data_IF_234882243638
#
_entry.id   IF_234882243638
#
_cell.length_a   1.000
_cell.length_b   1.000
_cell.length_c   1.000
_cell.angle_alpha   90.00
_cell.angle_beta   90.00
_cell.angle_gamma   90.00
#
_symmetry.space_group_name_H-M   'P 1'
#
loop_
_entity.id
_entity.type
_entity.pdbx_description
1 polymer ?
#
# COMPACT_ATOMS: atom_id res chain seq x y z
N UNK A 1 -62.97 51.96 40.47
CA UNK A 1 -61.80 50.98 40.48
C UNK A 1 -61.73 49.87 40.04
N UNK A 2 -61.92 49.70 39.19
CA UNK A 2 -60.43 48.74 38.40
C UNK A 2 -60.56 47.23 38.77
N UNK A 3 -61.29 46.25 38.20
CA UNK A 3 -61.28 44.74 38.12
C UNK A 3 -59.38 44.44 37.59
N UNK A 4 -59.29 43.00 38.06
CA UNK A 4 -58.23 42.34 37.59
C UNK A 4 -58.52 40.90 37.91
N UNK A 5 -58.96 40.79 36.48
CA UNK A 5 -58.57 38.95 36.09
C UNK A 5 -57.36 38.64 36.00
N UNK A 6 -57.23 37.70 36.91
CA UNK A 6 -56.12 37.32 36.56
C UNK A 6 -56.25 36.01 35.25
N UNK A 7 -55.33 36.08 34.48
CA UNK A 7 -55.34 34.92 33.26
C UNK A 7 -54.35 34.15 33.64
N UNK A 8 -54.80 32.75 33.40
CA UNK A 8 -54.24 31.25 33.72
C UNK A 8 -53.70 31.15 32.04
N UNK A 9 -52.34 31.41 32.11
CA UNK A 9 -51.77 31.31 30.34
C UNK A 9 -51.48 29.27 30.91
N UNK A 10 -51.58 28.88 29.70
CA UNK A 10 -51.76 27.05 29.57
C UNK A 10 -49.85 26.79 29.52
N UNK A 11 -49.28 25.82 30.46
CA UNK A 11 -48.00 25.48 30.01
C UNK A 11 -47.90 25.09 29.00
N UNK A 12 -47.32 25.56 27.77
CA UNK A 12 -47.22 24.68 26.41
C UNK A 12 -46.33 24.16 26.62
N UNK A 13 -45.76 22.54 26.71
CA UNK A 13 -45.11 21.05 26.90
C UNK A 13 -44.46 21.80 25.73
N UNK A 14 -43.49 22.44 25.42
CA UNK A 14 -42.40 22.61 24.40
C UNK A 14 -41.75 21.14 24.20
N UNK A 15 -42.12 20.44 23.06
CA UNK A 15 -41.85 18.93 23.15
C UNK A 15 -40.13 19.76 22.36
N UNK A 16 -39.27 19.94 22.61
CA UNK A 16 -38.26 20.01 21.84
C UNK A 16 -37.71 18.86 21.14
N UNK A 17 -37.16 19.06 19.80
CA UNK A 17 -37.31 18.12 18.84
C UNK A 17 -35.62 17.27 19.74
N UNK A 18 -36.18 16.03 20.12
CA UNK A 18 -35.23 15.30 20.42
C UNK A 18 -34.10 15.11 19.32
N UNK A 19 -32.78 15.74 18.93
CA UNK A 19 -31.52 15.06 17.97
C UNK A 19 -31.67 14.31 18.08
N UNK A 20 -32.07 13.26 16.99
CA UNK A 20 -31.50 11.67 17.14
C UNK A 20 -30.15 11.81 16.85
N UNK A 21 -29.54 11.40 17.77
CA UNK A 21 -27.87 10.77 17.99
C UNK A 21 -28.19 10.00 16.75
N UNK A 22 -27.36 10.37 15.28
CA UNK A 22 -27.26 9.79 14.49
C UNK A 22 -26.22 8.02 14.92
N UNK A 23 -26.22 7.10 14.70
CA UNK A 23 -25.28 5.69 15.09
C UNK A 23 -24.20 6.22 14.71
N UNK A 24 -23.62 4.94 16.17
CA UNK A 24 -22.17 5.30 16.43
C UNK A 24 -21.02 4.14 16.35
N UNK A 25 -20.31 4.25 15.26
CA UNK A 25 -19.55 3.05 14.65
C UNK A 25 -18.11 3.08 15.50
N UNK A 26 -17.31 2.37 16.31
CA UNK A 26 -16.33 2.76 16.76
C UNK A 26 -15.45 1.47 16.55
N UNK A 27 -14.33 1.58 16.76
CA UNK A 27 -13.17 0.30 16.28
C UNK A 27 -12.02 0.91 17.26
N UNK A 28 -11.56 -0.55 17.86
CA UNK A 28 -10.73 -0.75 19.36
C UNK A 28 -9.66 -1.41 18.07
N UNK A 29 -8.46 -0.62 17.28
CA UNK A 29 -7.59 -1.81 16.46
C UNK A 29 -6.30 -2.11 17.91
N UNK A 30 -6.14 -3.39 17.24
CA UNK A 30 -5.22 -3.97 17.87
C UNK A 30 -5.59 -4.67 19.36
N UNK A 31 -7.19 -5.01 19.61
CA UNK A 31 -7.91 -5.15 20.78
C UNK A 31 -8.62 -6.51 20.46
N UNK A 32 -8.64 -7.38 21.48
CA UNK A 32 -10.28 -8.45 21.17
C UNK A 32 -11.36 -7.39 22.29
N UNK A 33 -10.78 -6.74 22.96
CA UNK A 33 -11.71 -5.67 23.76
C UNK A 33 -12.23 -4.34 23.54
N UNK A 34 -13.22 -3.70 23.54
CA UNK A 34 -13.17 -2.23 23.44
C UNK A 34 -11.87 -1.29 24.37
N UNK A 35 -11.55 -0.51 23.68
CA UNK A 35 -10.69 0.75 24.64
C UNK A 35 -10.97 1.78 24.58
N UNK A 36 -10.37 2.23 25.63
CA UNK A 36 -10.89 4.07 26.06
C UNK A 36 -10.51 4.93 24.92
N UNK A 37 -9.26 4.28 23.67
CA UNK A 37 -8.59 5.17 22.24
C UNK A 37 -9.18 4.53 21.12
N UNK A 38 -10.50 4.13 21.68
CA UNK A 38 -11.25 3.87 20.30
C UNK A 38 -11.86 4.72 19.08
N UNK A 39 -11.62 4.74 18.00
CA UNK A 39 -11.87 5.59 16.91
C UNK A 39 -13.34 5.88 16.44
N UNK A 40 -13.88 6.94 16.45
CA UNK A 40 -15.32 6.88 15.57
C UNK A 40 -15.21 6.36 14.35
N UNK A 41 -15.91 5.99 13.30
CA UNK A 41 -15.95 5.56 12.03
C UNK A 41 -15.59 6.18 10.98
N UNK A 42 -16.19 7.57 11.30
CA UNK A 42 -16.86 8.30 10.23
C UNK A 42 -15.61 9.20 9.91
N UNK A 43 -14.49 9.00 8.09
CA UNK A 43 -13.45 9.65 7.83
C UNK A 43 -12.67 8.99 8.91
N UNK A 44 -11.92 7.78 9.47
CA UNK A 44 -10.94 7.97 9.94
C UNK A 44 -10.51 6.13 9.53
N UNK A 45 -9.20 6.18 10.05
CA UNK A 45 -8.00 5.18 9.26
C UNK A 45 -7.66 4.43 10.54
N UNK A 46 -7.49 3.61 10.78
CA UNK A 46 -6.50 2.84 11.43
C UNK A 46 -5.48 2.09 10.50
N UNK A 47 -4.25 2.09 11.15
CA UNK A 47 -3.22 1.38 10.93
C UNK A 47 -2.80 0.02 12.11
N UNK A 48 -2.88 -1.00 10.86
CA UNK A 48 -1.96 -1.98 11.56
C UNK A 48 -1.02 -2.92 11.10
N UNK A 49 0.02 -3.23 11.73
CA UNK A 49 0.68 -4.15 10.84
C UNK A 49 1.04 -5.35 11.13
N UNK A 50 1.46 -6.27 9.87
CA UNK A 50 1.38 -8.20 10.34
C UNK A 50 2.61 -8.72 9.87
N UNK A 51 3.18 -9.39 9.99
CA UNK A 51 3.71 -10.46 8.84
C UNK A 51 3.02 -11.11 8.94
N UNK A 52 2.43 -11.38 7.54
CA UNK A 52 1.18 -11.85 6.61
C UNK A 52 1.98 -13.73 6.91
N UNK A 53 3.69 -13.69 6.19
CA UNK A 53 3.88 -14.86 5.86
C UNK A 53 4.08 -15.73 7.13
N UNK A 54 4.29 -14.96 8.05
CA UNK A 54 4.78 -15.64 9.56
C UNK A 54 3.35 -16.28 10.16
N UNK A 55 1.93 -15.51 9.01
CA UNK A 55 0.63 -15.92 9.89
C UNK A 55 0.23 -14.99 10.40
N UNK A 56 0.97 -13.83 10.93
CA UNK A 56 0.20 -12.94 11.84
C UNK A 56 -1.04 -12.53 11.91
N UNK A 57 -1.81 -12.19 13.08
CA UNK A 57 -3.01 -11.75 12.81
C UNK A 57 -2.69 -10.85 14.22
N UNK A 58 -4.34 -9.44 13.99
CA UNK A 58 -4.57 -8.49 14.95
C UNK A 58 -5.74 -8.72 14.96
N UNK A 59 -6.45 -8.57 16.10
CA UNK A 59 -7.67 -8.54 17.06
C UNK A 59 -8.36 -7.08 16.22
N UNK A 60 -9.33 -6.74 15.82
CA UNK A 60 -9.99 -5.23 15.20
C UNK A 60 -11.06 -5.74 16.02
N UNK A 61 -11.53 -5.31 17.35
CA UNK A 61 -12.92 -5.14 18.03
C UNK A 61 -13.77 -3.91 17.38
N UNK A 62 -14.69 -4.28 16.86
CA UNK A 62 -15.76 -3.21 16.57
C UNK A 62 -16.88 -2.87 17.49
N UNK A 63 -17.65 -1.84 17.45
CA UNK A 63 -18.61 -1.58 18.42
C UNK A 63 -19.62 -0.69 17.45
N UNK A 64 -20.74 -1.29 17.23
CA UNK A 64 -21.80 -0.47 16.36
C UNK A 64 -22.96 -0.31 17.84
N UNK A 65 -23.35 1.19 17.61
CA UNK A 65 -24.81 1.22 18.60
C UNK A 65 -25.78 2.08 17.31
N UNK A 66 -26.78 1.41 16.94
CA UNK A 66 -27.55 2.43 15.95
C UNK A 66 -28.74 3.66 16.42
N UNK A 67 -28.55 3.54 17.44
CA UNK A 67 -29.13 4.50 17.82
C UNK A 67 -30.54 4.66 18.06
N UNK A 68 -31.26 3.22 17.12
CA UNK A 68 -32.69 2.71 16.78
C UNK A 68 -33.08 1.28 18.14
N UNK A 69 -34.25 1.51 18.04
CA UNK A 69 -34.75 0.57 18.90
C UNK A 69 -35.28 -0.64 17.94
N UNK A 70 -35.90 -1.79 18.76
CA UNK A 70 -36.46 -3.08 17.49
C UNK A 70 -35.58 -3.62 16.58
N UNK A 71 -34.08 -3.61 17.00
CA UNK A 71 -33.36 -4.35 16.05
C UNK A 71 -33.42 -5.47 15.66
N UNK A 72 -33.51 -6.20 14.53
CA UNK A 72 -34.42 -7.49 14.13
C UNK A 72 -32.27 -8.48 14.28
N UNK A 73 -31.55 -7.44 13.67
CA UNK A 73 -29.94 -8.19 13.30
C UNK A 73 -29.16 -6.82 12.93
N UNK A 74 -27.49 -6.67 13.86
CA UNK A 74 -27.17 -6.20 13.08
C UNK A 74 -25.76 -6.49 12.55
N UNK A 75 -24.67 -6.50 11.32
CA UNK A 75 -23.89 -6.64 10.94
C UNK A 75 -22.94 -5.78 10.59
N UNK A 76 -21.43 -6.07 10.74
CA UNK A 76 -20.15 -5.39 10.03
C UNK A 76 -20.33 -6.16 8.46
N UNK A 77 -20.60 -5.10 7.52
CA UNK A 77 -19.89 -5.61 6.18
C UNK A 77 -18.72 -4.42 6.09
N UNK A 78 -17.67 -5.87 5.61
CA UNK A 78 -16.33 -5.30 5.27
C UNK A 78 -16.09 -6.00 4.07
N UNK A 79 -14.54 -5.70 3.43
CA UNK A 79 -13.60 -6.91 2.71
C UNK A 79 -12.40 -6.86 3.45
N UNK A 80 -12.31 -6.90 5.00
CA UNK A 80 -11.25 -6.97 5.55
C UNK A 80 -10.48 -8.86 5.18
N UNK A 81 -9.38 -8.93 5.12
CA UNK A 81 -8.44 -10.42 4.62
C UNK A 81 -9.42 -10.71 3.01
N UNK A 82 -9.65 -10.16 2.62
CA UNK A 82 -10.35 -10.29 1.12
C UNK A 82 -9.73 -10.01 -0.56
N UNK A 83 -8.61 -9.47 0.13
CA UNK A 83 -7.96 -8.54 -1.21
C UNK A 83 -8.15 -10.29 -2.56
N UNK A 84 -7.69 -11.15 -2.13
CA UNK A 84 -7.85 -11.97 -3.35
C UNK A 84 -8.79 -12.24 -3.95
N UNK A 85 -10.02 -11.62 -3.25
CA UNK A 85 -11.46 -11.49 -4.17
C UNK A 85 -12.19 -10.45 -5.28
N UNK A 86 -10.90 -9.70 -5.19
CA UNK A 86 -10.95 -8.08 -5.80
C UNK A 86 -10.73 -8.28 -6.83
N UNK A 87 -10.64 -9.65 -7.86
CA UNK A 87 -10.62 -9.96 -9.21
C UNK A 87 -11.25 -10.54 -9.65
N UNK A 88 -12.53 -11.34 -8.79
CA UNK A 88 -13.53 -12.19 -9.00
C UNK A 88 -14.78 -11.00 -9.82
N UNK A 89 -15.76 -11.90 -10.46
CA UNK A 89 -16.87 -11.62 -10.40
C UNK A 89 -18.05 -12.37 -10.20
N UNK A 90 -18.37 -12.07 -8.81
CA UNK A 90 -19.43 -12.63 -8.31
C UNK A 90 -20.90 -12.76 -8.57
N UNK A 91 -21.02 -12.04 -9.17
CA UNK A 91 -22.65 -11.43 -9.85
C UNK A 91 -22.63 -11.80 -11.38
N UNK A 92 -22.11 -12.14 -11.96
CA UNK A 92 -21.52 -12.25 -13.46
C UNK A 92 -22.10 -11.18 -13.86
N UNK A 93 -21.65 -9.83 -13.54
CA UNK A 93 -22.05 -8.99 -14.42
C UNK A 93 -20.63 -8.11 -15.16
N UNK A 94 -19.97 -8.63 -15.19
CA UNK A 94 -18.94 -8.60 -16.48
C UNK A 94 -17.62 -7.65 -15.46
N UNK A 95 -17.60 -7.53 -14.43
CA UNK A 95 -17.07 -6.32 -13.30
C UNK A 95 -16.62 -7.16 -12.83
N UNK A 96 -15.04 -6.94 -12.25
CA UNK A 96 -14.45 -7.03 -11.26
C UNK A 96 -14.95 -6.62 -10.38
N UNK A 97 -15.43 -7.01 -8.85
CA UNK A 97 -16.05 -7.01 -7.56
C UNK A 97 -15.14 -5.62 -6.91
N UNK A 98 -14.15 -5.91 -6.95
CA UNK A 98 -12.88 -4.47 -6.57
C UNK A 98 -13.47 -3.60 -7.13
N UNK A 99 -13.83 -3.63 -8.57
CA UNK A 99 -14.28 -1.85 -9.39
C UNK A 99 -15.66 -1.97 -8.90
N UNK A 100 -16.30 -2.63 -8.96
CA UNK A 100 -17.85 -2.94 -8.72
C UNK A 100 -18.40 -4.10 -7.54
N UNK A 101 -18.56 -3.94 -6.37
CA UNK A 101 -18.72 -4.91 -5.70
C UNK A 101 -20.24 -5.16 -5.54
N UNK A 102 -20.63 -6.26 -5.57
CA UNK A 102 -22.31 -7.16 -5.44
C UNK A 102 -23.14 -5.75 -4.67
N UNK A 103 -24.37 -5.91 -4.68
CA UNK A 103 -24.86 -5.08 -3.87
C UNK A 103 -25.29 -5.63 -2.58
N UNK A 104 -24.55 -5.19 -1.27
CA UNK A 104 -24.23 -5.12 -0.15
C UNK A 104 -25.23 -5.92 0.44
N UNK A 105 -26.52 -5.44 -0.11
CA UNK A 105 -28.23 -5.75 0.79
C UNK A 105 -28.91 -6.87 0.17
N UNK A 106 -28.36 -7.86 -0.92
CA UNK A 106 -28.31 -9.35 -1.15
C UNK A 106 -27.35 -9.97 -0.90
N UNK A 107 -26.27 -9.90 -0.04
CA UNK A 107 -25.22 -10.41 0.48
C UNK A 107 -25.93 -11.44 2.01
N UNK A 108 -25.55 -12.48 2.15
CA UNK A 108 -26.63 -13.12 3.33
C UNK A 108 -24.94 -13.40 4.57
N UNK A 109 -25.36 -12.79 5.80
CA UNK A 109 -24.15 -12.86 6.94
C UNK A 109 -23.38 -14.31 6.57
N UNK A 110 -22.24 -14.45 6.64
CA UNK A 110 -21.70 -15.45 6.81
C UNK A 110 -21.11 -16.07 5.56
N UNK A 111 -21.47 -15.47 4.42
CA UNK A 111 -21.35 -16.06 2.62
C UNK A 111 -19.72 -15.77 2.34
N UNK A 112 -19.17 -16.62 1.83
CA UNK A 112 -17.93 -16.41 1.26
C UNK A 112 -17.66 -16.22 -0.06
N UNK A 113 -18.24 -16.20 -1.04
CA UNK A 113 -18.77 -15.94 -2.02
C UNK A 113 -17.91 -14.64 -2.26
N UNK A 114 -18.23 -13.76 -2.83
CA UNK A 114 -18.27 -12.34 -2.45
C UNK A 114 -16.98 -11.90 -1.94
N UNK A 115 -16.64 -10.25 -2.81
CA UNK A 115 -15.20 -9.31 -2.00
C UNK A 115 -15.71 -8.85 -0.79
N UNK A 116 -16.87 -8.34 -0.67
CA UNK A 116 -16.85 -7.87 0.80
C UNK A 116 -18.12 -8.94 1.13
N UNK A 117 -17.96 -9.22 3.10
CA UNK A 117 -18.65 -10.19 3.74
C UNK A 117 -19.54 -9.38 4.42
N UNK A 118 -20.36 -9.98 4.82
CA UNK A 118 -21.30 -9.41 6.13
C UNK A 118 -21.03 -10.29 7.53
N UNK A 119 -20.80 -9.68 8.38
CA UNK A 119 -20.62 -10.57 9.65
C UNK A 119 -21.83 -10.42 10.73
N UNK A 120 -22.51 -11.13 11.63
CA UNK A 120 -23.11 -11.25 12.66
C UNK A 120 -22.90 -10.40 13.62
N UNK A 121 -23.05 -9.40 14.36
CA UNK A 121 -22.41 -8.64 15.59
C UNK A 121 -23.06 -9.44 16.53
N UNK A 122 -23.16 -9.70 18.13
CA UNK A 122 -23.47 -10.08 19.38
C UNK A 122 -24.00 -8.97 19.58
N UNK A 123 -25.32 -8.56 20.46
CA UNK A 123 -25.44 -7.97 21.39
C UNK A 123 -24.71 -7.63 22.60
N UNK A 124 -24.65 -6.08 22.65
CA UNK A 124 -23.55 -5.75 24.41
C UNK A 124 -24.28 -4.97 24.49
N UNK A 125 -24.38 -4.44 26.09
CA UNK A 125 -24.39 -3.27 26.87
C UNK A 125 -24.02 -2.06 25.97
N UNK A 126 -25.79 -1.60 25.41
CA UNK A 126 -25.46 -0.05 24.81
C UNK A 126 -25.16 -0.11 23.00
N UNK A 127 -25.36 -1.83 22.82
CA UNK A 127 -25.09 -1.91 21.23
C UNK A 127 -24.77 -3.44 21.09
N UNK A 128 -23.70 -3.66 20.19
CA UNK A 128 -23.52 -4.75 19.03
C UNK A 128 -22.05 -4.51 19.02
N UNK A 129 -21.27 -5.85 19.19
CA UNK A 129 -19.82 -6.01 19.14
C UNK A 129 -19.70 -6.74 17.97
N UNK A 130 -18.60 -6.81 17.76
CA UNK A 130 -17.58 -8.10 16.42
C UNK A 130 -16.71 -7.64 16.53
N UNK A 131 -15.43 -8.53 16.93
CA UNK A 131 -14.24 -8.94 16.73
C UNK A 131 -13.80 -9.97 15.47
N UNK A 132 -13.06 -9.29 14.73
CA UNK A 132 -12.34 -9.73 13.60
C UNK A 132 -11.24 -9.71 13.35
N UNK A 133 -10.53 -10.92 13.25
CA UNK A 133 -9.13 -11.09 12.78
C UNK A 133 -8.21 -9.77 11.48
N UNK A 134 -7.37 -9.30 11.69
CA UNK A 134 -6.74 -8.54 10.43
C UNK A 134 -5.17 -9.88 10.65
N UNK A 135 -5.46 -10.27 8.94
CA UNK A 135 -4.52 -10.84 9.03
C UNK A 135 -3.63 -11.83 7.30
N UNK A 136 -4.57 -10.55 6.58
CA UNK A 136 -4.16 -10.66 5.23
C UNK A 136 -3.93 -8.28 4.80
N UNK A 137 -2.29 -8.30 4.70
CA UNK A 137 -2.50 -7.17 3.72
C UNK A 137 -2.64 -6.37 3.02
N UNK A 138 -2.70 -5.13 3.05
CA UNK A 138 -4.51 -4.63 1.33
C UNK A 138 -4.52 -3.17 2.68
N UNK A 139 -5.78 -2.59 1.77
CA UNK A 139 -6.70 -1.28 2.46
C UNK A 139 -8.13 -2.19 2.19
N UNK A 140 -8.79 -1.92 3.54
CA UNK A 140 -10.12 -2.48 3.71
C UNK A 140 -10.79 -1.75 4.16
N UNK A 141 -12.22 -1.43 3.40
CA UNK A 141 -13.56 -0.61 3.90
C UNK A 141 -14.32 -1.42 5.10
N UNK A 142 -14.46 -1.37 5.98
CA UNK A 142 -15.50 -1.43 7.16
C UNK A 142 -16.65 -0.47 7.42
N UNK A 143 -17.84 -0.80 7.30
CA UNK A 143 -19.26 -0.28 7.62
C UNK A 143 -19.89 -0.92 8.17
N UNK A 144 -20.91 -1.03 9.21
CA UNK A 144 -22.49 -0.84 9.71
C UNK A 144 -23.33 -1.09 9.39
N UNK A 145 -24.55 -2.30 8.61
CA UNK A 145 -25.92 -2.01 8.77
C UNK A 145 -26.70 -2.59 9.43
N UNK A 146 -27.50 -2.44 9.71
CA UNK A 146 -28.76 -3.28 10.85
C UNK A 146 -29.68 -3.12 9.77
N UNK A 147 -31.21 -4.04 10.26
CA UNK A 147 -32.30 -3.94 10.21
C UNK A 147 -33.16 -4.13 11.77
N UNK A 148 -34.41 -2.67 11.03
CA UNK A 148 -35.54 -3.16 12.41
C UNK A 148 -36.78 -4.09 12.15
N UNK A 149 -37.16 -4.42 13.15
CA UNK A 149 -38.32 -6.15 13.36
C UNK A 149 -39.35 -4.98 12.41
N UNK A 150 -40.20 -5.92 12.07
CA UNK A 150 -41.26 -5.32 11.10
C UNK A 150 -41.23 -4.81 9.44
N UNK A 151 -39.59 -4.42 9.46
CA UNK A 151 -39.33 -4.00 8.00
C UNK A 151 -39.64 -4.99 6.96
N UNK A 152 -39.94 -4.63 5.75
CA UNK A 152 -39.22 -5.75 4.49
C UNK A 152 -38.08 -6.30 4.38
N UNK A 153 -37.96 -7.57 4.06
CA UNK A 153 -37.12 -8.37 3.70
C UNK A 153 -36.20 -7.87 2.95
N UNK A 154 -34.53 -7.89 3.18
CA UNK A 154 -33.75 -6.94 2.61
C UNK A 154 -33.53 -5.51 2.76
N UNK A 155 -34.98 -4.65 3.84
CA UNK A 155 -34.34 -3.37 3.91
C UNK A 155 -33.24 -3.43 4.91
N UNK A 156 -31.95 -2.59 4.77
CA UNK A 156 -30.89 -2.63 5.12
C UNK A 156 -30.76 -1.00 5.48
N UNK A 157 -30.33 -0.80 6.70
CA UNK A 157 -30.09 0.84 7.37
C UNK A 157 -28.66 0.76 7.32
N UNK A 158 -27.50 1.61 6.53
CA UNK A 158 -26.41 1.64 6.61
C UNK A 158 -25.88 2.48 7.50
N UNK A 159 -24.95 2.28 8.24
CA UNK A 159 -24.32 3.25 8.80
C UNK A 159 -23.59 4.81 7.77
N UNK A 160 -23.36 4.64 6.93
CA UNK A 160 -23.00 5.37 5.66
C UNK A 160 -23.98 6.12 4.89
N UNK A 161 -25.35 5.91 5.26
CA UNK A 161 -26.15 6.41 4.84
C UNK A 161 -26.80 7.75 5.44
N UNK A 162 -26.32 7.83 6.94
CA UNK A 162 -26.77 8.65 7.78
C UNK A 162 -25.48 9.94 7.33
N UNK A 163 -26.19 11.33 8.20
CA UNK A 163 -25.53 12.43 7.88
C UNK A 163 -25.25 12.83 8.98
N UNK A 164 -23.59 13.27 9.32
CA UNK A 164 -23.26 14.05 10.31
C UNK A 164 -22.30 15.61 9.17
N UNK A 165 -22.52 16.21 10.19
CA UNK A 165 -22.57 17.98 10.05
C UNK A 165 -23.06 18.21 8.65
N UNK A 166 -23.96 17.78 7.62
CA UNK A 166 -24.35 18.05 7.10
C UNK A 166 -23.89 17.28 5.41
N UNK A 167 -22.73 16.27 5.76
CA UNK A 167 -22.52 14.79 4.70
C UNK A 167 -22.84 13.57 5.43
N UNK A 168 -23.11 12.70 4.33
CA UNK A 168 -22.98 11.67 4.66
C UNK A 168 -21.78 11.23 5.37
N UNK A 169 -21.71 10.00 6.34
CA UNK A 169 -20.51 9.41 7.24
C UNK A 169 -19.72 8.52 6.35
N UNK A 170 -19.24 8.70 6.45
CA UNK A 170 -18.17 7.76 5.47
C UNK A 170 -17.28 6.45 6.62
N UNK A 171 -16.85 5.28 5.81
CA UNK A 171 -17.04 4.00 6.73
C UNK A 171 -15.24 4.22 6.84
N UNK A 172 -15.32 3.24 7.68
CA UNK A 172 -13.69 3.16 7.97
C UNK A 172 -12.82 2.61 7.00
N UNK A 173 -11.84 3.23 7.28
CA UNK A 173 -10.48 2.59 6.51
C UNK A 173 -9.24 1.71 7.42
N UNK A 174 -9.43 0.13 6.90
CA UNK A 174 -8.02 -0.33 7.65
C UNK A 174 -6.99 -0.79 7.24
N UNK A 175 -6.01 -0.33 7.14
CA UNK A 175 -4.69 -0.16 6.29
C UNK A 175 -3.63 -1.37 7.47
N UNK A 176 -4.14 -2.04 6.28
CA UNK A 176 -3.20 -3.51 7.18
C UNK A 176 -1.84 -3.83 6.18
N UNK A 177 -0.65 -3.13 7.02
CA UNK A 177 1.09 -3.13 5.91
C UNK A 177 1.80 -4.27 6.66
N UNK A 178 2.27 -4.71 5.90
CA UNK A 178 3.63 -5.45 6.77
C UNK A 178 4.44 -4.72 7.58
N UNK A 179 5.13 -5.28 8.62
CA UNK A 179 5.47 -5.03 9.71
C UNK A 179 6.69 -4.47 9.50
N UNK A 180 7.08 -5.05 8.62
CA UNK A 180 8.58 -4.83 7.77
C UNK A 180 8.31 -3.61 7.28
N UNK A 181 7.61 -2.96 6.57
CA UNK A 181 7.36 -1.47 5.98
C UNK A 181 7.82 -0.51 6.81
N UNK A 182 7.10 -1.00 8.56
CA UNK A 182 7.58 -0.41 9.92
C UNK A 182 8.84 0.18 10.36
N UNK A 183 8.95 -0.82 10.27
CA UNK A 183 10.68 -1.27 11.11
C UNK A 183 11.44 -1.09 10.17
N UNK A 184 11.52 -0.86 9.07
CA UNK A 184 12.46 0.38 8.02
C UNK A 184 13.57 0.97 8.49
N UNK A 185 14.76 0.82 8.83
CA UNK A 185 15.79 1.01 9.21
C UNK A 185 16.86 1.61 7.45
N UNK A 186 16.75 3.28 6.85
CA UNK A 186 17.49 2.95 5.70
C UNK A 186 19.08 3.50 5.81
N UNK A 187 19.86 2.96 4.98
CA UNK A 187 21.25 3.14 4.80
C UNK A 187 21.36 3.32 3.12
N UNK A 188 21.21 4.79 2.60
CA UNK A 188 21.91 4.65 1.35
C UNK A 188 23.27 4.83 0.66
N UNK A 189 23.06 3.96 -0.31
CA UNK A 189 24.34 3.76 -0.93
C UNK A 189 24.67 3.70 -2.41
N UNK A 190 25.53 3.99 -2.60
CA UNK A 190 26.22 3.72 -4.35
C UNK A 190 27.27 2.69 -4.68
N UNK A 191 26.71 1.65 -5.28
CA UNK A 191 28.13 0.95 -5.52
C UNK A 191 29.46 1.17 -6.07
N UNK A 192 29.21 2.18 -6.72
CA UNK A 192 30.22 2.65 -7.54
C UNK A 192 31.34 3.53 -6.81
N UNK A 193 30.88 4.05 -5.25
CA UNK A 193 31.92 4.87 -4.44
C UNK A 193 31.65 4.39 -2.67
N UNK A 194 31.05 3.48 -2.69
CA UNK A 194 30.78 3.06 -0.97
C UNK A 194 32.61 2.22 -0.70
N UNK A 195 32.86 1.89 -1.70
CA UNK A 195 33.68 0.69 -2.26
C UNK A 195 34.95 1.25 -2.69
N UNK A 196 35.29 2.46 -3.45
CA UNK A 196 35.66 2.97 -4.36
C UNK A 196 37.45 3.07 -3.68
N UNK A 197 38.47 2.47 -4.16
CA UNK A 197 40.01 2.75 -3.99
C UNK A 197 40.45 3.81 -4.83
N UNK A 198 39.87 4.93 -5.69
CA UNK A 198 40.40 5.91 -6.16
C UNK A 198 39.64 6.45 -7.43
N UNK A 199 39.72 7.20 -7.97
CA UNK A 199 38.74 7.84 -9.43
C UNK A 199 39.27 7.03 -10.28
N UNK A 200 39.79 5.81 -10.92
CA UNK A 200 39.61 5.23 -12.06
C UNK A 200 38.76 4.28 -12.12
N UNK A 201 38.04 3.71 -13.07
CA UNK A 201 36.88 3.01 -13.62
C UNK A 201 37.30 1.27 -12.59
N UNK A 202 38.82 1.22 -12.89
CA UNK A 202 39.01 -0.05 -11.86
C UNK A 202 39.23 -0.08 -10.84
N UNK A 203 39.41 0.98 -9.89
CA UNK A 203 39.01 1.15 -8.77
C UNK A 203 37.49 1.67 -8.17
N UNK A 204 36.51 1.41 -8.90
CA UNK A 204 34.93 1.55 -8.48
C UNK A 204 34.65 0.99 -7.23
N UNK A 205 33.69 0.69 -6.74
CA UNK A 205 32.87 -0.33 -6.23
C UNK A 205 32.24 -1.31 -7.17
N UNK A 206 32.24 -2.46 -6.52
CA UNK A 206 31.40 -3.50 -7.05
C UNK A 206 29.97 -3.98 -6.66
N UNK A 207 28.70 -4.60 -6.70
CA UNK A 207 28.20 -5.30 -6.48
C UNK A 207 28.74 -6.70 -5.78
N UNK A 208 29.79 -7.40 -6.44
CA UNK A 208 30.75 -8.14 -5.87
C UNK A 208 31.94 -8.12 -4.29
N UNK A 209 31.71 -6.73 -4.38
CA UNK A 209 32.54 -5.87 -3.27
C UNK A 209 31.54 -5.41 -2.40
N UNK A 210 30.25 -5.23 -2.80
CA UNK A 210 29.79 -5.44 -1.38
C UNK A 210 29.23 -6.84 -0.79
N UNK A 211 29.13 -7.82 -1.53
CA UNK A 211 28.78 -9.14 -1.22
C UNK A 211 30.20 -10.10 -0.06
N UNK A 212 30.94 -9.49 -0.93
CA UNK A 212 32.29 -10.33 -0.13
C UNK A 212 33.22 -9.23 0.60
N UNK A 213 32.96 -8.08 0.39
CA UNK A 213 34.26 -7.06 0.86
C UNK A 213 35.64 -6.41 0.39
N UNK A 214 36.10 -6.05 0.25
CA UNK A 214 37.42 -5.73 -0.57
C UNK A 214 38.50 -6.68 0.80
N UNK A 215 39.54 -7.22 -0.14
CA UNK A 215 40.06 -8.58 -0.53
C UNK A 215 41.53 -8.50 1.02
N UNK A 216 42.10 -9.26 1.52
CA UNK A 216 43.20 -9.00 2.05
C UNK A 216 44.02 -8.03 2.00
N UNK A 217 44.23 -6.92 3.04
CA UNK A 217 45.02 -5.84 3.20
C UNK A 217 43.98 -4.76 3.02
N UNK A 218 42.65 -4.56 2.73
CA UNK A 218 41.53 -3.20 2.86
C UNK A 218 41.23 -3.10 4.15
N UNK A 219 41.30 -1.89 4.83
CA UNK A 219 40.30 -1.63 6.32
C UNK A 219 38.43 -2.30 5.56
N UNK A 220 37.94 -2.45 6.74
CA UNK A 220 36.63 -2.85 5.96
C UNK A 220 35.75 -1.43 5.95
N UNK A 221 35.81 -0.93 4.97
CA UNK A 221 34.94 0.58 4.81
C UNK A 221 33.17 -0.15 4.84
N UNK A 222 32.77 -1.46 4.32
CA UNK A 222 31.67 -1.89 3.88
C UNK A 222 31.47 -3.15 4.30
N UNK A 223 30.28 -3.88 5.15
CA UNK A 223 30.03 -5.14 4.94
C UNK A 223 28.53 -4.96 5.40
N UNK A 224 27.63 -6.31 5.02
CA UNK A 224 26.37 -6.48 5.42
C UNK A 224 26.81 -6.25 7.07
N UNK A 225 27.60 -6.98 7.77
CA UNK A 225 27.69 -7.01 9.22
C UNK A 225 27.87 -5.35 9.61
N UNK A 226 28.23 -4.62 8.86
CA UNK A 226 28.76 -3.31 8.81
C UNK A 226 27.57 -2.93 9.04
N UNK A 227 26.41 -2.67 7.91
CA UNK A 227 25.10 -2.02 8.05
C UNK A 227 24.14 -2.69 9.66
N UNK A 228 24.01 -3.92 9.55
CA UNK A 228 23.70 -4.29 10.72
C UNK A 228 24.20 -3.61 12.13
N UNK A 229 25.48 -3.54 11.99
CA UNK A 229 26.17 -3.20 13.70
C UNK A 229 25.74 -1.54 13.44
N UNK A 230 25.34 -1.08 12.76
CA UNK A 230 24.91 0.55 12.17
C UNK A 230 23.23 0.06 13.28
N UNK A 231 22.97 -0.78 12.78
CA UNK A 231 21.16 -0.95 13.27
C UNK A 231 20.04 -0.51 12.33
N UNK A 232 20.91 -0.52 10.51
CA UNK A 232 20.47 -0.55 9.55
C UNK A 232 19.66 -1.37 8.90
N UNK A 233 18.71 -2.32 8.72
CA UNK A 233 17.76 -2.97 7.90
C UNK A 233 17.86 -3.12 6.42
N UNK A 234 17.99 -2.02 5.69
CA UNK A 234 17.38 -1.83 4.25
C UNK A 234 18.65 -0.87 4.19
N UNK A 235 19.06 -1.72 2.36
CA UNK A 235 20.07 -0.84 1.98
C UNK A 235 18.79 0.02 0.88
N UNK A 236 19.51 0.97 0.23
CA UNK A 236 18.53 1.89 -0.43
C UNK A 236 19.96 2.73 -0.94
N UNK A 237 19.30 1.79 -2.64
CA UNK A 237 20.33 2.40 -3.89
C UNK A 237 20.23 2.84 -4.32
N UNK A 238 21.27 3.94 -4.22
CA UNK A 238 21.25 4.86 -5.60
C UNK A 238 21.13 4.44 -6.90
N UNK A 239 20.47 4.82 -8.09
CA UNK A 239 19.85 4.42 -9.20
C UNK A 239 21.19 3.31 -9.69
N UNK A 240 20.46 2.07 -10.30
CA UNK A 240 21.44 1.07 -10.73
C UNK A 240 21.28 0.93 -12.29
N UNK A 241 20.24 1.54 -12.16
CA UNK A 241 20.64 1.12 -13.93
C UNK A 241 21.44 1.99 -14.98
N UNK A 242 21.94 1.82 -16.53
CA UNK A 242 22.53 1.94 -16.89
C UNK A 242 22.34 4.22 -17.06
N UNK A 243 23.13 4.81 -17.12
CA UNK A 243 23.61 6.54 -17.50
C UNK A 243 23.79 6.13 -19.13
N UNK A 244 22.50 7.35 -19.51
CA UNK A 244 22.76 8.40 -20.50
C UNK A 244 24.27 8.66 -21.03
N UNK A 245 24.52 8.63 -22.08
CA UNK A 245 25.69 9.47 -22.91
C UNK A 245 25.27 10.74 -23.16
N UNK A 246 24.68 10.26 -24.01
CA UNK A 246 23.47 12.38 -24.42
C UNK A 246 23.50 12.95 -23.06
N UNK A 247 23.76 14.08 -23.32
CA UNK A 247 23.46 15.45 -22.62
C UNK A 247 24.20 15.55 -21.30
N UNK A 248 25.60 14.38 -21.51
CA UNK A 248 26.21 13.94 -19.95
C UNK A 248 27.41 15.44 -20.62
N UNK A 249 28.12 15.66 -19.03
CA UNK A 249 28.94 16.83 -19.14
C UNK A 249 30.13 16.28 -19.36
N UNK A 250 30.62 17.32 -20.37
CA UNK A 250 32.01 17.24 -20.97
C UNK A 250 33.11 17.30 -19.87
N UNK A 251 34.21 16.27 -20.11
CA UNK A 251 35.35 16.62 -18.68
C UNK A 251 36.38 17.32 -19.84
N UNK A 252 36.61 18.66 -19.04
CA UNK A 252 37.54 19.46 -20.15
C UNK A 252 39.27 18.96 -20.06
N UNK A 253 39.63 17.90 -19.18
CA UNK A 253 40.53 17.00 -19.33
C UNK A 253 40.84 16.08 -20.41
N UNK A 254 39.66 15.50 -20.90
CA UNK A 254 39.73 14.25 -22.20
C UNK A 254 38.96 15.05 -23.27
N UNK A 255 38.28 15.86 -23.08
CA UNK A 255 36.95 16.33 -24.06
C UNK A 255 36.23 15.76 -24.35
N UNK A 256 36.48 14.56 -23.86
CA UNK A 256 34.88 13.14 -23.77
C UNK A 256 33.80 13.25 -22.61
N UNK A 257 32.73 12.86 -22.96
CA UNK A 257 31.73 12.89 -21.97
C UNK A 257 32.78 12.31 -20.63
N UNK A 258 32.42 12.47 -18.89
CA UNK A 258 32.42 12.18 -18.00
C UNK A 258 31.95 10.74 -17.99
N UNK A 259 33.10 9.72 -17.35
CA UNK A 259 33.20 8.22 -17.55
C UNK A 259 31.88 7.99 -16.70
N UNK A 260 31.58 8.27 -15.70
CA UNK A 260 30.48 8.09 -14.81
C UNK A 260 29.30 9.66 -14.49
N UNK A 261 28.70 9.20 -15.57
CA UNK A 261 27.22 10.52 -15.61
C UNK A 261 26.50 10.63 -14.20
N UNK A 262 25.78 11.32 -14.13
CA UNK A 262 24.61 11.36 -13.37
C UNK A 262 23.40 9.87 -13.25
N UNK A 263 23.29 9.47 -11.89
CA UNK A 263 22.83 8.12 -11.91
C UNK A 263 21.25 8.23 -12.14
N UNK A 264 20.52 9.50 -12.01
CA UNK A 264 19.33 9.99 -12.18
C UNK A 264 18.99 10.06 -13.87
N UNK A 265 19.81 9.95 -14.94
CA UNK A 265 20.36 9.91 -16.36
C UNK A 265 19.61 8.70 -16.50
N UNK A 266 18.92 8.20 -16.53
CA UNK A 266 18.63 6.66 -16.48
C UNK A 266 18.49 6.21 -18.38
N UNK A 267 19.16 5.67 -18.52
CA UNK A 267 19.00 5.12 -20.04
C UNK A 267 17.90 3.92 -20.37
N UNK A 268 18.30 2.89 -19.11
CA UNK A 268 17.65 1.57 -19.25
C UNK A 268 17.20 1.22 -18.14
N UNK A 269 15.67 1.28 -17.86
CA UNK A 269 14.96 1.13 -16.40
C UNK A 269 15.21 -0.72 -15.97
N UNK A 270 15.04 -1.87 -17.08
CA UNK A 270 15.36 -2.77 -16.95
C UNK A 270 16.96 -3.78 -17.09
N UNK A 271 17.80 -2.73 -16.95
CA UNK A 271 19.15 -3.44 -16.98
C UNK A 271 20.06 -2.60 -16.14
N UNK A 272 21.15 -3.41 -15.71
CA UNK A 272 22.08 -2.70 -14.71
C UNK A 272 22.99 -2.40 -15.02
N UNK A 273 23.53 -1.13 -14.72
CA UNK A 273 25.22 -0.61 -15.66
C UNK A 273 26.24 -1.88 -15.35
N UNK A 274 26.69 -1.70 -16.19
CA UNK A 274 28.22 -2.60 -16.38
C UNK A 274 29.07 -2.06 -15.24
N UNK A 275 29.31 -1.12 -15.03
CA UNK A 275 30.15 -0.53 -14.20
C UNK A 275 30.31 -1.27 -12.51
N UNK A 276 28.26 -1.33 -12.54
CA UNK A 276 28.69 -2.23 -10.73
C UNK A 276 29.34 -3.71 -11.05
N UNK A 277 29.66 -4.39 -11.97
CA UNK A 277 29.77 -5.63 -12.01
C UNK A 277 31.46 -5.48 -12.35
N UNK A 278 32.16 -6.41 -10.95
CA UNK A 278 33.85 -6.76 -11.00
C UNK A 278 34.08 -7.48 -12.34
N UNK A 279 33.26 -8.35 -12.50
CA UNK A 279 33.44 -9.29 -13.51
C UNK A 279 33.44 -8.07 -15.05
N UNK A 280 33.19 -7.62 -14.83
CA UNK A 280 32.43 -6.49 -16.18
C UNK A 280 34.44 -5.63 -16.22
N UNK A 281 35.06 -5.58 -17.46
CA UNK A 281 35.95 -4.71 -17.75
C UNK A 281 35.53 -3.84 -18.17
N UNK A 282 36.01 -2.46 -17.70
CA UNK A 282 35.77 -0.86 -18.02
C UNK A 282 36.56 -0.83 -19.70
N UNK A 283 36.04 0.24 -20.48
CA UNK A 283 36.80 0.19 -21.72
C UNK A 283 37.17 2.09 -21.60
N UNK A 284 37.66 2.19 -22.46
CA UNK A 284 38.91 3.89 -22.72
C UNK A 284 37.41 4.29 -22.56
N UNK A 285 35.93 4.26 -22.78
CA UNK A 285 35.26 5.16 -23.29
C UNK A 285 33.93 5.29 -22.79
N UNK A 286 33.50 5.84 -22.34
CA UNK A 286 31.59 6.02 -21.67
C UNK A 286 31.36 4.67 -22.65
N UNK A 287 30.60 5.11 -23.84
CA UNK A 287 30.42 3.86 -24.97
C UNK A 287 30.89 2.88 -24.62
N UNK A 288 31.82 2.58 -24.13
CA UNK A 288 32.75 1.36 -24.13
C UNK A 288 32.32 0.50 -23.27
N UNK A 289 31.66 1.57 -22.25
CA UNK A 289 31.25 0.74 -20.74
C UNK A 289 30.18 0.34 -20.80
N UNK A 290 28.88 0.76 -22.07
CA UNK A 290 27.46 0.22 -21.88
C UNK A 290 27.48 -0.95 -23.14
N UNK A 291 27.57 -2.16 -22.37
CA UNK A 291 27.44 -3.06 -23.70
C UNK A 291 26.13 -4.18 -22.93
N UNK A 292 25.59 -5.26 -24.18
CA UNK A 292 24.77 -6.38 -23.62
C UNK A 292 25.19 -7.27 -22.55
N UNK A 293 26.61 -7.15 -23.19
CA UNK A 293 27.13 -8.56 -22.33
C UNK A 293 27.87 -7.70 -20.65
N UNK A 294 28.09 -7.06 -20.47
CA UNK A 294 28.55 -5.94 -19.29
C UNK A 294 26.90 -6.13 -18.52
N UNK A 295 25.69 -5.49 -19.36
CA UNK A 295 24.70 -5.29 -18.77
C UNK A 295 24.17 -6.72 -18.02
N UNK A 296 24.06 -8.25 -18.88
CA UNK A 296 24.07 -9.46 -18.20
C UNK A 296 25.05 -9.60 -17.03
N UNK A 297 26.47 -9.48 -17.06
CA UNK A 297 27.05 -9.30 -15.98
C UNK A 297 26.89 -8.61 -14.53
N UNK A 298 26.13 -7.42 -14.95
CA UNK A 298 26.03 -6.39 -13.49
C UNK A 298 24.58 -7.39 -13.10
N UNK A 299 23.72 -7.69 -13.88
CA UNK A 299 22.43 -8.13 -13.65
C UNK A 299 22.63 -9.60 -12.74
N UNK A 300 23.60 -10.20 -13.32
CA UNK A 300 23.91 -11.81 -12.43
C UNK A 300 24.20 -11.10 -11.23
N UNK A 301 25.41 -10.30 -10.90
CA UNK A 301 26.02 -9.84 -9.53
C UNK A 301 25.13 -9.14 -8.96
N UNK A 302 24.46 -8.35 -9.81
CA UNK A 302 23.63 -8.00 -8.35
C UNK A 302 22.15 -9.23 -7.91
N UNK A 303 21.74 -9.82 -8.89
CA UNK A 303 21.18 -10.97 -8.32
C UNK A 303 21.62 -11.52 -7.56
N UNK A 304 23.48 -12.53 -7.70
CA UNK A 304 23.85 -12.48 -6.02
C UNK A 304 24.09 -11.80 -5.29
N UNK A 305 24.45 -10.27 -5.20
CA UNK A 305 24.25 -9.82 -4.30
C UNK A 305 23.01 -9.45 -2.83
N UNK A 306 21.77 -9.02 -4.34
CA UNK A 306 20.23 -9.24 -3.08
C UNK A 306 20.07 -10.46 -2.18
N UNK A 307 20.74 -11.83 -3.11
CA UNK A 307 21.15 -13.08 -2.53
C UNK A 307 21.68 -13.13 -1.49
N UNK A 308 22.91 -12.54 -1.09
CA UNK A 308 23.83 -12.36 -0.19
C UNK A 308 23.21 -11.23 1.03
N UNK A 309 22.03 -10.43 0.87
CA UNK A 309 21.61 -9.32 1.40
C UNK A 309 20.22 -9.86 1.93
N UNK A 310 19.58 -10.74 1.35
CA UNK A 310 18.98 -11.54 1.71
C UNK A 310 19.03 -12.49 3.02
N UNK A 311 20.40 -13.87 2.79
CA UNK A 311 20.43 -14.31 3.90
C UNK A 311 20.91 -13.72 4.79
N UNK A 312 21.49 -12.17 5.05
CA UNK A 312 22.23 -11.48 5.97
C UNK A 312 21.03 -11.45 6.84
N UNK A 313 20.14 -10.90 6.13
CA UNK A 313 18.97 -9.83 7.09
C UNK A 313 18.68 -8.81 6.43
N UNK A 314 18.94 -8.31 5.74
CA UNK A 314 19.14 -6.95 4.97
C UNK A 314 18.56 -6.87 3.55
N UNK A 315 17.65 -6.04 3.53
CA UNK A 315 16.70 -5.22 2.65
C UNK A 315 17.17 -4.59 1.28
N UNK A 316 16.89 -4.99 0.32
CA UNK A 316 17.03 -3.88 -0.56
C UNK A 316 15.79 -3.31 -1.34
N UNK A 317 16.54 -1.62 -1.13
CA UNK A 317 15.53 -0.46 -2.06
C UNK A 317 16.37 -0.49 -2.71
N UNK A 318 15.55 -0.16 -4.13
CA UNK A 318 15.81 0.97 -5.66
C UNK A 318 15.54 1.91 -5.79
N UNK A 319 16.15 3.28 -6.00
CA UNK A 319 15.63 4.47 -6.23
C UNK A 319 15.55 4.28 -7.98
N UNK A 320 14.66 4.79 -8.44
CA UNK A 320 13.63 4.66 -9.64
C UNK A 320 13.76 5.83 -10.42
N UNK A 321 14.14 6.49 -10.94
CA UNK A 321 13.68 8.10 -10.99
C UNK A 321 12.91 8.03 -12.63
N UNK A 322 11.25 7.46 -12.24
CA UNK A 322 10.51 7.00 -13.18
C UNK A 322 9.95 8.48 -13.64
N UNK A 323 10.14 9.65 -13.22
CA UNK A 323 9.70 11.66 -13.61
C UNK A 323 10.40 11.50 -14.72
N UNK A 324 11.71 11.00 -14.87
CA UNK A 324 12.35 11.73 -15.96
C UNK A 324 13.33 10.62 -16.79
N UNK A 325 14.05 10.47 -18.34
CA UNK A 325 14.84 10.32 -18.62
C UNK A 325 16.09 11.06 -19.28
N UNK A 326 17.13 10.02 -19.38
CA UNK A 326 18.36 10.34 -20.54
C UNK A 326 17.85 10.69 -21.27
N UNK A 327 18.95 11.64 -22.45
CA UNK A 327 18.14 12.30 -23.67
C UNK A 327 18.02 10.40 -24.77
N UNK A 328 19.41 9.82 -24.71
CA UNK A 328 19.08 8.34 -25.60
C UNK A 328 18.95 7.40 -24.58
N UNK A 329 17.78 7.57 -23.79
CA UNK A 329 17.14 6.43 -23.51
C UNK A 329 16.62 5.32 -24.49
N UNK A 330 16.66 4.21 -23.80
CA UNK A 330 16.05 2.92 -24.96
C UNK A 330 14.72 2.93 -23.93
N UNK A 331 13.85 2.95 -25.12
CA UNK A 331 12.70 2.24 -24.60
C UNK A 331 12.67 0.71 -25.22
N UNK A 332 12.06 0.06 -23.93
CA UNK A 332 12.08 -1.71 -24.03
C UNK A 332 11.03 -2.28 -25.01
N UNK A 333 11.56 -2.96 -25.70
CA UNK A 333 10.25 -3.77 -27.11
C UNK A 333 9.01 -3.66 -26.48
N UNK A 334 8.37 -3.02 -27.47
CA UNK A 334 6.94 -3.10 -27.27
C UNK A 334 6.04 -4.02 -27.35
N UNK A 335 5.31 -4.58 -25.69
CA UNK A 335 4.38 -5.54 -25.48
C UNK A 335 4.02 -5.67 -26.24
N UNK A 336 3.50 -7.06 -27.15
CA UNK A 336 2.31 -6.94 -28.29
C UNK A 336 1.03 -6.48 -27.54
N UNK A 337 0.10 -5.68 -28.68
CA UNK A 337 -1.20 -5.09 -27.58
C UNK A 337 -1.50 -6.40 -27.11
N UNK A 338 -1.82 -5.94 -25.69
CA UNK A 338 -2.97 -7.07 -24.88
C UNK A 338 -3.89 -7.08 -25.72
N UNK A 339 -4.44 -8.83 -25.43
CA UNK A 339 -5.35 -8.88 -26.25
C UNK A 339 -6.44 -8.71 -26.31
N UNK A 340 -7.41 -7.79 -27.86
CA UNK A 340 -8.20 -6.92 -27.17
C UNK A 340 -9.27 -7.91 -26.64
N UNK A 341 -10.18 -7.39 -25.39
CA UNK A 341 -11.33 -8.44 -24.82
C UNK A 341 -11.91 -7.83 -26.55
N UNK A 342 -12.88 -9.12 -26.33
CA UNK A 342 -13.67 -9.11 -27.51
C UNK A 342 -14.81 -8.16 -26.87
N UNK A 343 -14.73 -7.20 -26.91
CA UNK A 343 -16.00 -5.87 -26.71
C UNK A 343 -17.06 -6.64 -27.70
N UNK A 344 -18.05 -6.75 -27.42
CA UNK A 344 -18.85 -7.14 -28.30
C UNK A 344 -19.53 -5.95 -29.13
N UNK A 345 -19.24 -6.20 -30.54
CA UNK A 345 -19.41 -4.73 -31.22
C UNK A 345 -21.12 -4.75 -31.03
N UNK A 346 -21.75 -3.95 -30.57
CA UNK A 346 -23.32 -3.35 -30.52
C UNK A 346 -22.68 -3.42 -32.35
N UNK A 347 -23.72 -4.13 -32.61
CA UNK A 347 -24.15 -3.54 -34.04
C UNK A 347 -25.09 -2.78 -34.06
N UNK A 348 -25.53 -1.55 -34.66
CA UNK A 348 -26.33 -0.73 -34.93
C UNK A 348 -27.54 -1.56 -36.14
N UNK A 349 -28.30 -1.61 -35.98
CA UNK A 349 -29.52 -1.88 -37.00
C UNK A 349 -30.56 -0.57 -36.66
N UNK A 350 -30.11 -0.04 -37.89
CA UNK A 350 -31.31 1.22 -37.94
C UNK A 350 -31.71 0.89 -39.12
N UNK A 351 -32.31 0.46 -39.53
CA UNK A 351 -33.76 0.39 -40.59
C UNK A 351 -33.80 2.16 -41.18
#
# INVERSE_FOLDING_TARGET
MKTHLAHFLPAALAVMPVVLQGSVLKISSESSVRLATEVEANYSTSHLYIDEVAGDSLPVTIFFDPQAVNIATCEIYTNLNRRARAQLDADGDGIEDGIKPVNGSTITAGDDSHYFKAYTMAPVSGGYQLTLPASKTGAYRLTARYRVTGEPAGTWHYYNDESAGGSLKRDHCLVVSPKKARDIILYEINPLTILAEGTLPSQRGTFADLANGLGAGHAPRFSLDYVKSLGANTLWFQPIHPNGIDGRQVDPATSQPFEVGSPYAVKNFFEVMPLMAKSFTPGGTPASNDTPAGRAQAMAEFQSFAASADAAGVDVMLDAPFNHTSYDTELAAVVPPLPKSVCPSAASSVS
#
